data_IF_323710107261
#
_entry.id   IF_323710107261
#
_cell.length_a   1.000
_cell.length_b   1.000
_cell.length_c   1.000
_cell.angle_alpha   90.00
_cell.angle_beta   90.00
_cell.angle_gamma   90.00
#
_symmetry.space_group_name_H-M   'P 1'
#
loop_
_entity.id
_entity.type
_entity.pdbx_description
1 polymer ?
#
# COMPACT_ATOMS: atom_id res chain seq x y z
N UNK A 1 -16.41 -17.78 7.13
CA UNK A 1 -16.10 -16.29 6.23
C UNK A 1 -16.49 -15.65 7.81
N UNK A 2 -17.56 -14.88 7.71
CA UNK A 2 -17.93 -14.07 9.24
C UNK A 2 -16.81 -14.60 10.41
N UNK A 3 -17.60 -15.95 10.65
CA UNK A 3 -16.45 -16.30 11.77
C UNK A 3 -14.83 -15.97 11.90
N UNK A 4 -14.44 -16.60 10.73
CA UNK A 4 -12.76 -16.18 10.45
C UNK A 4 -12.24 -14.71 10.71
N UNK A 5 -13.30 -13.65 10.26
CA UNK A 5 -12.79 -12.25 10.18
C UNK A 5 -12.98 -11.62 11.53
N UNK A 6 -14.03 -12.00 12.50
CA UNK A 6 -14.62 -12.32 13.75
C UNK A 6 -13.26 -12.82 14.71
N UNK A 7 -12.82 -13.71 14.74
CA UNK A 7 -11.77 -14.30 15.45
C UNK A 7 -10.67 -13.11 15.33
N UNK A 8 -10.10 -12.95 13.71
CA UNK A 8 -9.22 -11.99 13.34
C UNK A 8 -9.25 -10.53 13.91
N UNK A 9 -10.14 -10.39 14.29
CA UNK A 9 -10.38 -9.06 14.96
C UNK A 9 -10.15 -9.27 16.37
N UNK A 10 -10.72 -10.47 17.33
CA UNK A 10 -10.47 -10.74 18.32
C UNK A 10 -8.93 -11.01 18.67
N UNK A 11 -8.39 -10.77 18.03
CA UNK A 11 -6.80 -11.10 18.24
C UNK A 11 -6.34 -12.51 18.23
N UNK A 12 -6.65 -13.70 17.30
CA UNK A 12 -6.47 -14.98 16.82
C UNK A 12 -5.22 -14.89 15.87
N UNK A 13 -4.36 -15.08 16.19
CA UNK A 13 -2.55 -14.95 15.60
C UNK A 13 -3.55 -15.79 14.09
N UNK A 14 -3.65 -17.23 13.97
CA UNK A 14 -3.85 -17.81 12.83
C UNK A 14 -5.36 -17.22 12.08
N UNK A 15 -5.90 -16.78 12.75
CA UNK A 15 -7.20 -16.68 12.25
C UNK A 15 -6.87 -14.91 11.04
N UNK A 16 -5.49 -14.58 11.26
CA UNK A 16 -5.83 -13.37 11.28
C UNK A 16 -4.37 -13.53 9.70
N UNK A 17 -3.75 -14.92 10.13
CA UNK A 17 -2.39 -15.23 8.66
C UNK A 17 -3.41 -16.27 8.06
N UNK A 18 -4.53 -16.54 7.97
CA UNK A 18 -5.49 -17.23 7.37
C UNK A 18 -6.21 -16.29 6.14
N UNK A 19 -7.11 -15.28 6.88
CA UNK A 19 -7.40 -14.29 5.98
C UNK A 19 -6.66 -12.82 5.23
N UNK A 20 -5.12 -13.20 5.88
CA UNK A 20 -4.28 -12.35 4.52
C UNK A 20 -4.05 -12.85 3.85
N UNK A 21 -3.47 -14.59 3.82
CA UNK A 21 -3.23 -15.43 2.84
C UNK A 21 -4.73 -15.74 1.73
N UNK A 22 -5.70 -15.26 2.04
CA UNK A 22 -7.15 -15.78 1.34
C UNK A 22 -7.14 -14.03 0.71
N UNK A 23 -6.51 -13.15 1.67
CA UNK A 23 -6.97 -11.52 0.63
C UNK A 23 -6.42 -11.00 -0.74
N UNK A 24 -5.08 -11.58 0.13
CA UNK A 24 -3.95 -11.06 -0.78
C UNK A 24 -3.91 -11.17 -2.21
N UNK A 25 -4.56 -12.33 -2.84
CA UNK A 25 -5.18 -12.55 -4.42
C UNK A 25 -6.03 -11.86 -4.75
N UNK A 26 -7.09 -10.88 -4.23
CA UNK A 26 -8.04 -10.10 -4.30
C UNK A 26 -7.39 -8.57 -4.32
N UNK A 27 -6.51 -8.72 -3.20
CA UNK A 27 -5.90 -7.12 -3.02
C UNK A 27 -4.75 -6.91 -3.90
N UNK A 28 -3.96 -7.93 -4.72
CA UNK A 28 -2.93 -7.88 -5.62
C UNK A 28 -3.74 -7.44 -7.33
N UNK A 29 -5.13 -8.38 -7.11
CA UNK A 29 -5.71 -7.81 -8.93
C UNK A 29 -6.42 -6.41 -8.61
N UNK A 30 -6.57 -5.82 -7.38
CA UNK A 30 -7.11 -4.53 -7.28
C UNK A 30 -6.41 -3.42 -6.96
N UNK A 31 -4.81 -3.71 -6.80
CA UNK A 31 -4.15 -2.76 -6.88
C UNK A 31 -3.51 -2.41 -8.16
N UNK A 32 -3.30 -3.36 -8.78
CA UNK A 32 -3.15 -2.58 -10.65
C UNK A 32 -4.21 -2.23 -11.26
N UNK A 33 -5.29 -1.81 -10.67
CA UNK A 33 -5.91 -0.65 -11.23
C UNK A 33 -5.63 0.99 -10.52
N UNK A 34 -4.61 0.91 -9.75
CA UNK A 34 -4.25 2.27 -9.17
C UNK A 34 -2.81 2.38 -8.72
N UNK A 35 -1.76 1.43 -9.03
CA UNK A 35 -0.37 1.62 -8.61
C UNK A 35 0.22 1.57 -10.31
N UNK A 36 0.84 2.19 -10.40
CA UNK A 36 1.87 2.85 -11.83
C UNK A 36 2.36 1.56 -12.46
N UNK A 37 3.43 0.60 -11.91
CA UNK A 37 4.18 -0.71 -12.03
C UNK A 37 3.58 -1.86 -11.58
N UNK A 38 4.05 -3.13 -11.91
CA UNK A 38 3.89 -4.36 -11.13
C UNK A 38 4.69 -4.18 -9.84
N UNK A 39 5.88 -3.86 -9.62
CA UNK A 39 6.72 -3.64 -8.42
C UNK A 39 5.68 -2.64 -7.42
N UNK A 40 5.30 -1.92 -7.99
CA UNK A 40 4.56 -0.64 -7.24
C UNK A 40 3.45 -1.47 -6.33
N UNK A 41 2.79 -2.56 -7.36
CA UNK A 41 1.67 -3.55 -6.37
C UNK A 41 2.21 -4.53 -5.78
N UNK A 42 2.95 -5.46 -5.92
CA UNK A 42 4.03 -5.80 -4.84
C UNK A 42 4.35 -4.88 -3.78
N UNK A 43 4.67 -3.81 -3.46
CA UNK A 43 5.28 -3.07 -2.30
C UNK A 43 3.94 -2.76 -1.82
N UNK A 44 2.65 -2.09 -2.67
CA UNK A 44 1.56 -1.48 -1.95
C UNK A 44 0.68 -2.94 -1.45
N UNK A 45 1.00 -3.89 -2.13
CA UNK A 45 0.08 -5.33 -1.24
C UNK A 45 0.77 -5.52 -0.45
N UNK A 46 2.05 -5.67 -0.13
CA UNK A 46 3.17 -6.28 0.92
C UNK A 46 2.84 -4.98 1.90
N UNK A 47 2.73 -3.71 2.17
CA UNK A 47 2.60 -2.88 3.26
C UNK A 47 0.86 -3.02 3.54
N UNK A 48 0.04 -3.08 2.83
CA UNK A 48 -1.38 -3.19 2.89
C UNK A 48 -1.70 -4.61 3.76
N UNK A 49 -1.11 -5.37 3.73
CA UNK A 49 -0.92 -6.74 4.56
C UNK A 49 -0.62 -6.34 6.31
N UNK A 50 0.58 -5.68 5.68
CA UNK A 50 1.41 -4.99 6.78
C UNK A 50 0.50 -4.67 7.77
N UNK A 51 -0.05 -3.20 7.54
CA UNK A 51 -1.31 -2.73 7.65
C UNK A 51 -2.30 -3.20 8.18
N UNK A 52 -3.12 -4.01 7.42
CA UNK A 52 -4.18 -4.69 8.16
C UNK A 52 -3.61 -5.50 9.78
N UNK A 53 -2.52 -6.56 8.98
CA UNK A 53 -2.31 -7.29 10.72
C UNK A 53 -1.91 -6.58 11.62
N UNK A 54 -1.83 -5.91 11.77
CA UNK A 54 -1.48 -4.42 12.80
C UNK A 54 -2.30 -3.74 13.50
N UNK A 55 -3.62 -3.79 12.54
CA UNK A 55 -5.05 -2.69 13.11
C UNK A 55 -6.11 -3.19 13.15
N UNK A 56 -5.85 -5.41 12.14
CA UNK A 56 -7.31 -5.88 12.26
C UNK A 56 -7.84 -5.55 13.51
N UNK A 57 -7.35 -5.65 15.04
CA UNK A 57 -8.22 -5.46 16.19
C UNK A 57 -9.20 -4.57 16.23
N UNK A 58 -8.58 -3.08 15.54
CA UNK A 58 -9.47 -2.32 15.52
C UNK A 58 -10.42 -1.97 15.07
N UNK A 59 -10.47 -2.78 13.89
CA UNK A 59 -12.03 -3.14 13.21
C UNK A 59 -13.51 -3.20 14.10
N UNK A 60 -14.30 -2.59 14.54
CA UNK A 60 -15.54 -2.77 15.12
C UNK A 60 -16.20 -3.92 14.73
N UNK A 61 -16.59 -3.90 13.36
CA UNK A 61 -17.51 -5.10 12.29
C UNK A 61 -16.69 -5.52 11.40
N UNK A 62 -16.82 -7.13 11.58
CA UNK A 62 -16.46 -7.97 10.31
C UNK A 62 -17.28 -7.40 8.80
N UNK A 63 -18.51 -6.62 9.13
CA UNK A 63 -19.13 -6.27 7.96
C UNK A 63 -17.76 -4.77 7.05
N UNK A 64 -17.09 -4.32 7.71
CA UNK A 64 -16.35 -3.45 7.38
C UNK A 64 -15.11 -3.43 6.93
N UNK A 65 -14.82 -5.00 7.07
CA UNK A 65 -13.59 -5.37 6.36
C UNK A 65 -13.26 -4.81 5.21
N UNK A 66 -14.00 -5.97 4.47
CA UNK A 66 -13.49 -5.97 2.95
C UNK A 66 -13.42 -4.15 2.39
N UNK A 67 -14.63 -3.55 2.65
CA UNK A 67 -14.51 -1.96 2.51
C UNK A 67 -12.71 -1.41 3.19
N UNK A 68 -12.61 -1.51 4.44
CA UNK A 68 -11.09 -1.06 5.12
C UNK A 68 -10.52 -1.55 4.32
N UNK A 69 -10.24 -2.98 3.35
CA UNK A 69 -9.00 -3.53 3.58
C UNK A 69 -8.42 -2.87 2.37
N UNK A 70 -9.51 -2.88 0.76
CA UNK A 70 -9.55 -2.48 -0.34
C UNK A 70 -8.92 -0.58 0.00
N UNK A 71 -9.28 0.28 1.02
CA UNK A 71 -9.27 1.11 0.97
C UNK A 71 -7.46 1.40 1.56
N UNK A 72 -7.03 0.54 2.30
CA UNK A 72 -5.65 0.54 2.53
C UNK A 72 -4.79 0.33 1.39
N UNK A 73 -5.51 -0.82 0.58
CA UNK A 73 -4.35 -0.83 -0.61
C UNK A 73 -4.62 0.48 -1.35
N UNK A 74 -5.73 1.13 -1.94
CA UNK A 74 -5.47 2.00 -2.53
C UNK A 74 -4.58 3.50 -2.09
N UNK A 75 -4.96 3.60 -0.88
CA UNK A 75 -4.27 4.85 0.21
C UNK A 75 -2.52 4.27 -0.25
N UNK A 76 -2.05 3.11 0.08
CA UNK A 76 -0.82 3.06 -0.48
C UNK A 76 -0.54 2.84 -1.87
N UNK A 77 -1.25 2.76 -2.53
CA UNK A 77 -0.75 2.53 -4.17
C UNK A 77 -0.93 4.32 -4.80
N UNK A 78 -1.66 5.16 -3.79
CA UNK A 78 -1.73 6.45 -4.05
C UNK A 78 -0.30 7.00 -3.39
N UNK A 79 -0.28 6.78 -2.48
CA UNK A 79 1.55 6.92 -1.28
C UNK A 79 2.71 6.80 -2.61
N UNK A 80 2.70 5.90 -3.18
CA UNK A 80 3.66 5.28 -4.02
C UNK A 80 3.71 6.39 -4.86
N UNK A 81 2.76 6.58 -5.79
CA UNK A 81 2.46 7.58 -6.94
C UNK A 81 2.79 8.84 -6.99
N UNK A 82 2.79 9.53 -5.50
CA UNK A 82 3.09 10.27 -4.92
C UNK A 82 4.55 10.65 -4.72
N UNK A 83 5.01 9.37 -4.04
CA UNK A 83 6.28 9.64 -3.45
C UNK A 83 7.42 9.84 -4.95
N UNK A 84 7.21 8.99 -6.21
CA UNK A 84 7.75 8.89 -7.44
C UNK A 84 7.37 10.11 -7.76
N UNK A 85 6.39 10.77 -8.04
CA UNK A 85 6.33 12.34 -8.25
C UNK A 85 7.33 13.39 -7.99
N UNK A 86 7.34 13.20 -6.33
CA UNK A 86 8.30 14.00 -6.08
C UNK A 86 10.12 13.79 -6.04
N UNK A 87 10.14 12.51 -5.80
CA UNK A 87 11.60 11.72 -6.47
C UNK A 87 12.21 12.26 -7.92
N UNK A 88 10.83 11.96 -9.23
CA UNK A 88 11.42 13.09 -10.46
C UNK A 88 11.36 14.35 -10.31
N UNK A 89 10.55 14.81 -9.40
CA UNK A 89 10.26 16.44 -9.38
C UNK A 89 12.12 17.07 -8.77
N UNK A 90 12.49 16.04 -7.79
CA UNK A 90 14.04 16.29 -7.38
C UNK A 90 14.88 15.84 -8.53
N UNK A 91 14.85 14.90 -8.84
CA UNK A 91 16.08 14.59 -9.68
C UNK A 91 15.81 15.80 -11.08
N UNK A 92 14.87 15.91 -11.50
CA UNK A 92 14.64 17.66 -12.34
C UNK A 92 15.38 18.95 -11.92
N UNK A 93 15.18 18.99 -10.46
CA UNK A 93 15.95 20.40 -9.78
C UNK A 93 17.11 20.44 -10.13
N UNK A 94 17.61 19.10 -9.38
CA UNK A 94 18.93 18.33 -9.18
C UNK A 94 19.62 18.49 -10.93
N UNK A 95 18.98 18.15 -12.11
CA UNK A 95 19.70 18.57 -13.13
C UNK A 95 19.70 19.46 -13.46
N UNK A 96 18.54 20.70 -13.00
CA UNK A 96 18.92 21.99 -13.62
C UNK A 96 20.05 22.64 -12.50
N UNK A 97 19.87 22.55 -11.50
CA UNK A 97 20.92 22.91 -10.59
C UNK A 97 22.20 22.60 -10.59
N UNK A 98 22.52 21.31 -11.32
CA UNK A 98 23.95 20.98 -11.83
C UNK A 98 23.93 21.57 -13.65
N UNK A 99 22.74 21.84 -14.37
CA UNK A 99 23.45 22.58 -15.41
C UNK A 99 23.67 24.21 -15.29
N UNK A 100 23.10 24.62 -14.23
CA UNK A 100 23.49 26.37 -14.23
C UNK A 100 24.87 26.53 -13.34
N UNK A 101 25.08 24.89 -12.33
CA UNK A 101 26.48 25.40 -11.80
C UNK A 101 27.73 24.91 -12.99
N UNK A 102 27.36 24.49 -13.94
CA UNK A 102 28.41 23.93 -15.29
C UNK A 102 28.35 25.46 -16.25
N UNK A 103 27.00 25.87 -16.09
CA UNK A 103 27.56 27.72 -16.95
C UNK A 103 27.80 28.67 -16.21
N UNK A 104 27.89 28.50 -15.18
CA UNK A 104 28.25 29.54 -14.46
C UNK A 104 30.11 29.93 -14.14
N UNK A 105 30.88 28.64 -14.32
CA UNK A 105 32.77 28.36 -14.69
C UNK A 105 33.01 28.17 -15.99
N UNK A 106 32.24 29.11 -16.54
CA UNK A 106 32.71 29.27 -18.17
C UNK A 106 32.70 30.83 -18.31
#
# INVERSE_FOLDING_TARGET
MVSLIQNAIDGNTEAIESLLLQSQPSLTRFARKFCATPDDVEDAVQESLWIIYRKINSLRTSKAFVSWIFQIVRNECYALLRHEKFALDHIEISKLDYLDYTSSTD
#
